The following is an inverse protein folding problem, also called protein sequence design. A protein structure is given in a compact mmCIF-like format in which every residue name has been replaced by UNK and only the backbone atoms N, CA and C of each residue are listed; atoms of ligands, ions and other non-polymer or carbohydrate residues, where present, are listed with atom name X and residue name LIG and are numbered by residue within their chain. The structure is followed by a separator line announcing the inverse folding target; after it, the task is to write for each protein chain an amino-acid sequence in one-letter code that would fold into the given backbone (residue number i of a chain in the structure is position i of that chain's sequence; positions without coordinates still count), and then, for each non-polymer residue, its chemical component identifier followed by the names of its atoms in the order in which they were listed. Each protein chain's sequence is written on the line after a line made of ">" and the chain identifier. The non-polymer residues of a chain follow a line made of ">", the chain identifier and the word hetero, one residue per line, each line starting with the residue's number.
data_IF_438470480386
#
_entry.id   IF_438470480386
#
_cell.length_a   1.000
_cell.length_b   1.000
_cell.length_c   1.000
_cell.angle_alpha   90.00
_cell.angle_beta   90.00
_cell.angle_gamma   90.00
#
_symmetry.space_group_name_H-M   'P 1'
#
loop_
_entity.id
_entity.type
_entity.pdbx_description
1 polymer ?
#
# COMPACT_ATOMS: atom_id res chain seq x y z
N UNK A 1 52.51 5.24 -19.63
CA UNK A 1 51.60 4.08 -19.53
C UNK A 1 50.99 4.66 -18.00
N UNK A 2 49.97 4.98 -18.04
CA UNK A 2 49.32 5.93 -17.16
C UNK A 2 48.29 4.93 -16.86
N UNK A 3 48.77 4.14 -15.18
CA UNK A 3 47.64 3.45 -14.50
C UNK A 3 46.14 3.86 -14.47
N UNK A 4 45.63 3.67 -15.13
CA UNK A 4 43.99 4.19 -15.28
C UNK A 4 43.17 3.42 -14.12
N UNK A 5 43.36 3.76 -13.00
CA UNK A 5 42.96 3.41 -11.97
C UNK A 5 41.09 2.94 -11.85
N UNK A 6 40.59 1.65 -12.12
CA UNK A 6 38.91 1.88 -12.82
C UNK A 6 38.40 2.43 -11.19
N UNK A 7 37.43 2.91 -11.99
CA UNK A 7 36.60 3.63 -10.98
C UNK A 7 36.05 2.75 -9.90
N UNK A 8 35.90 2.77 -8.49
CA UNK A 8 35.52 1.51 -7.45
C UNK A 8 33.50 2.03 -7.88
N UNK A 9 33.55 0.61 -7.81
CA UNK A 9 31.70 0.61 -7.60
C UNK A 9 31.29 1.45 -6.98
N UNK A 10 30.29 2.69 -7.12
CA UNK A 10 29.64 3.24 -6.44
C UNK A 10 29.18 2.16 -5.37
N UNK A 11 29.02 2.17 -4.24
CA UNK A 11 28.10 1.50 -2.88
C UNK A 11 26.52 1.48 -3.48
N UNK A 12 26.02 0.48 -4.01
CA UNK A 12 24.43 1.06 -3.80
C UNK A 12 24.20 1.40 -2.45
N UNK A 13 23.17 2.97 -2.74
CA UNK A 13 23.11 3.16 -1.43
C UNK A 13 21.86 2.44 -0.56
N UNK A 14 22.36 1.79 0.56
CA UNK A 14 21.39 0.96 1.15
C UNK A 14 20.23 1.60 1.53
N UNK A 15 19.17 1.46 1.37
CA UNK A 15 17.51 1.68 1.68
C UNK A 15 17.98 1.89 3.22
N UNK A 16 17.56 2.80 4.14
CA UNK A 16 17.35 3.45 5.26
C UNK A 16 16.62 2.12 5.45
N UNK A 17 16.62 1.35 6.87
CA UNK A 17 15.79 0.74 7.25
C UNK A 17 14.96 1.23 8.02
N UNK A 18 13.62 0.67 8.37
CA UNK A 18 12.50 1.77 9.79
C UNK A 18 13.21 0.89 10.70
N UNK A 19 13.86 -0.24 11.00
CA UNK A 19 14.01 -0.53 12.07
C UNK A 19 15.49 0.19 12.77
N UNK A 20 16.00 1.26 11.92
CA UNK A 20 17.39 2.26 12.13
C UNK A 20 16.69 3.49 12.67
N UNK A 21 15.59 3.82 12.61
CA UNK A 21 14.98 5.13 12.79
C UNK A 21 14.32 5.27 14.22
N UNK A 22 14.92 6.15 15.15
CA UNK A 22 14.83 6.50 16.54
C UNK A 22 13.04 6.79 16.65
N UNK A 23 12.47 5.66 17.89
CA UNK A 23 11.46 6.09 18.05
C UNK A 23 11.42 7.19 19.15
N UNK A 24 10.40 8.20 18.37
CA UNK A 24 10.51 9.14 19.94
C UNK A 24 9.44 9.14 20.83
N UNK A 25 9.87 8.99 22.20
CA UNK A 25 9.80 8.53 23.51
C UNK A 25 7.99 9.43 23.61
N UNK A 26 7.64 10.26 23.02
CA UNK A 26 7.27 11.64 23.90
C UNK A 26 5.77 11.30 24.02
N UNK A 27 4.96 10.19 23.04
CA UNK A 27 3.31 9.91 23.65
C UNK A 27 3.95 8.74 25.05
N UNK A 28 4.85 7.76 24.75
CA UNK A 28 4.97 6.46 25.73
C UNK A 28 5.35 7.47 27.53
N UNK A 29 6.29 8.55 27.49
CA UNK A 29 6.75 8.97 28.85
C UNK A 29 5.13 9.93 29.02
N UNK A 30 4.04 10.46 28.26
CA UNK A 30 2.82 10.64 29.09
C UNK A 30 1.90 9.27 29.34
N UNK A 31 1.42 8.15 28.91
CA UNK A 31 1.34 7.09 29.99
C UNK A 31 1.82 5.78 28.58
N UNK A 32 1.71 4.68 29.02
CA UNK A 32 2.08 3.53 28.41
C UNK A 32 1.32 3.16 26.83
N UNK A 33 0.05 3.47 27.48
CA UNK A 33 -1.02 3.09 26.30
C UNK A 33 -1.01 3.87 24.97
N UNK A 34 -0.51 4.96 24.61
CA UNK A 34 0.39 5.77 23.89
C UNK A 34 0.95 5.45 22.75
N UNK A 35 1.96 4.35 23.39
CA UNK A 35 3.40 3.61 22.70
C UNK A 35 3.07 3.40 21.40
N UNK A 36 1.59 2.91 21.01
CA UNK A 36 1.86 2.81 19.86
C UNK A 36 1.33 4.05 18.92
N UNK A 37 1.35 5.17 19.39
CA UNK A 37 1.21 6.80 18.54
C UNK A 37 2.60 6.47 18.30
N UNK A 38 3.64 6.94 19.15
CA UNK A 38 4.87 6.87 18.33
C UNK A 38 5.47 5.97 17.47
N UNK A 39 4.71 4.68 17.32
CA UNK A 39 5.75 3.85 16.71
C UNK A 39 4.71 4.34 15.51
N UNK A 40 3.59 4.64 15.05
CA UNK A 40 2.59 5.18 14.16
C UNK A 40 3.48 6.75 13.42
N UNK A 41 3.98 7.92 14.51
CA UNK A 41 4.36 8.70 14.47
C UNK A 41 6.08 7.80 13.38
N UNK A 42 6.21 7.64 13.87
CA UNK A 42 7.87 7.21 13.32
C UNK A 42 7.75 6.48 11.64
N UNK A 43 6.64 5.26 11.49
CA UNK A 43 6.17 4.62 10.44
C UNK A 43 5.92 6.04 9.26
N UNK A 44 5.55 6.73 9.67
CA UNK A 44 4.86 8.15 9.04
C UNK A 44 5.87 9.14 8.21
N UNK A 45 6.61 9.22 9.41
CA UNK A 45 8.29 9.93 9.05
C UNK A 45 9.12 8.70 7.99
N UNK A 46 8.87 8.01 8.39
CA UNK A 46 10.19 6.95 7.41
C UNK A 46 9.42 6.91 6.14
N UNK A 47 8.25 6.93 5.96
CA UNK A 47 7.46 6.87 4.48
C UNK A 47 7.36 8.03 3.90
N UNK A 48 7.52 9.47 4.60
CA UNK A 48 7.68 10.46 4.05
C UNK A 48 9.48 10.24 3.61
N UNK A 49 10.03 10.21 4.45
CA UNK A 49 11.76 10.62 4.14
C UNK A 49 11.84 9.53 2.96
N UNK A 50 11.31 8.28 2.54
CA UNK A 50 11.37 7.72 1.35
C UNK A 50 10.50 8.60 0.29
N UNK A 51 9.31 8.39 0.56
CA UNK A 51 8.44 9.43 -0.30
C UNK A 51 9.35 11.21 -1.29
N UNK A 52 9.94 11.42 -0.35
CA UNK A 52 10.76 12.65 -0.46
C UNK A 52 12.77 12.33 -1.28
N UNK A 53 12.69 11.22 -0.89
CA UNK A 53 14.22 10.17 -1.99
C UNK A 53 14.35 9.81 -3.04
N UNK A 54 12.38 9.18 -2.61
CA UNK A 54 12.29 8.53 -3.87
C UNK A 54 11.72 8.50 -5.34
N UNK A 55 10.85 9.10 -4.93
CA UNK A 55 9.37 10.17 -5.78
C UNK A 55 10.68 10.81 -6.50
N UNK A 56 10.45 10.79 -8.24
CA UNK A 56 11.01 11.23 -8.91
C UNK A 56 10.10 12.32 -9.94
N UNK A 57 10.86 12.93 -11.05
CA UNK A 57 9.84 13.33 -11.81
C UNK A 57 8.15 12.69 -12.49
N UNK A 58 8.58 11.15 -12.78
CA UNK A 58 7.33 10.61 -12.70
C UNK A 58 6.07 10.92 -11.70
N UNK A 59 6.51 10.52 -10.69
CA UNK A 59 5.76 10.50 -9.65
C UNK A 59 5.06 12.45 -9.34
N UNK A 60 6.00 13.13 -9.58
CA UNK A 60 5.63 14.69 -9.66
C UNK A 60 4.57 15.13 -11.30
N UNK A 61 5.07 14.31 -12.04
CA UNK A 61 4.07 14.05 -12.88
C UNK A 61 2.64 13.88 -13.08
N UNK A 62 2.51 12.47 -12.25
CA UNK A 62 0.41 12.25 -11.85
C UNK A 62 0.18 13.38 -11.29
N UNK A 63 0.83 14.05 -10.53
CA UNK A 63 0.36 14.95 -8.79
C UNK A 63 0.02 15.87 -9.96
N UNK A 64 0.79 16.39 -10.84
CA UNK A 64 0.48 17.61 -11.63
C UNK A 64 -0.15 17.52 -12.30
N UNK A 65 -0.68 16.58 -13.32
CA UNK A 65 -1.84 16.08 -14.03
C UNK A 65 -3.01 15.43 -13.05
N UNK A 66 -3.24 15.07 -11.74
CA UNK A 66 -4.16 14.99 -10.89
C UNK A 66 -4.83 16.83 -10.54
N UNK A 67 -3.56 17.62 -10.31
CA UNK A 67 -4.07 18.77 -10.23
C UNK A 67 -4.31 19.90 -11.04
N UNK A 68 -4.16 19.71 -12.55
CA UNK A 68 -4.59 20.02 -13.46
C UNK A 68 -6.06 19.69 -13.82
N UNK A 69 -6.22 18.05 -13.64
CA UNK A 69 -7.60 18.07 -13.80
C UNK A 69 -8.39 18.47 -12.71
N UNK A 70 -8.02 18.71 -11.26
CA UNK A 70 -8.95 19.22 -10.33
C UNK A 70 -9.58 20.73 -10.63
N UNK A 71 -8.50 21.48 -11.45
CA UNK A 71 -8.26 22.98 -11.67
C UNK A 71 -9.69 23.24 -12.21
N UNK A 72 -9.10 22.41 -13.54
CA UNK A 72 -10.02 22.74 -14.93
C UNK A 72 -11.42 22.45 -14.54
N UNK A 73 -11.31 21.02 -14.27
CA UNK A 73 -12.48 20.55 -14.03
C UNK A 73 -14.06 21.42 -13.00
N UNK A 74 -13.58 22.34 -11.87
CA UNK A 74 -13.86 23.08 -11.06
C UNK A 74 -13.76 24.10 -10.65
N UNK A 75 -13.02 24.72 -11.48
CA UNK A 75 -12.75 26.02 -11.50
C UNK A 75 -13.40 27.38 -12.97
N UNK A 76 -14.12 27.81 -12.44
CA UNK A 76 -15.08 28.87 -13.50
C UNK A 76 -14.24 29.72 -14.61
N UNK A 77 -12.98 29.99 -13.80
CA UNK A 77 -11.83 30.81 -14.44
C UNK A 77 -12.67 32.41 -15.43
N UNK A 78 -13.66 33.09 -14.90
CA UNK A 78 -13.89 34.35 -15.21
C UNK A 78 -15.33 33.62 -16.58
N UNK A 79 -15.44 31.98 -16.83
CA UNK A 79 -16.10 32.37 -17.91
C UNK A 79 -17.45 32.24 -17.44
N UNK A 80 -18.03 31.98 -16.14
CA UNK A 80 -19.31 32.31 -15.54
C UNK A 80 -20.75 30.77 -15.66
N UNK A 81 -19.54 29.73 -16.37
CA UNK A 81 -20.60 28.44 -16.84
C UNK A 81 -21.58 28.15 -15.58
N UNK A 82 -20.06 27.78 -14.49
CA UNK A 82 -20.15 26.78 -13.65
C UNK A 82 -20.56 28.51 -11.68
N UNK A 83 -20.38 29.17 -12.29
CA UNK A 83 -20.78 30.35 -11.51
C UNK A 83 -22.40 30.41 -11.29
N UNK A 84 -22.24 30.86 -12.99
CA UNK A 84 -24.07 30.97 -13.55
C UNK A 84 -24.91 29.59 -12.77
N UNK A 85 -24.42 28.98 -12.52
CA UNK A 85 -25.59 27.27 -12.65
C UNK A 85 -25.72 26.90 -13.81
N UNK A 86 -25.64 27.31 -15.03
CA UNK A 86 -25.49 26.99 -16.07
C UNK A 86 -27.14 26.81 -16.26
N UNK A 87 -27.58 25.93 -17.44
CA UNK A 87 -28.68 25.41 -17.93
C UNK A 87 -29.22 24.83 -17.25
N UNK A 88 -30.03 24.59 -16.09
CA UNK A 88 -31.23 23.82 -15.44
C UNK A 88 -31.95 22.84 -16.22
N UNK A 89 -32.31 22.90 -17.38
CA UNK A 89 -33.33 22.23 -18.02
C UNK A 89 -32.25 20.84 -18.37
N UNK A 90 -31.18 21.50 -18.78
CA UNK A 90 -30.07 20.32 -19.48
C UNK A 90 -28.78 19.90 -18.45
N UNK A 91 -29.00 18.54 -18.83
CA UNK A 91 -28.09 17.68 -17.72
C UNK A 91 -27.68 16.21 -18.28
N UNK A 92 -26.29 15.56 -17.79
CA UNK A 92 -25.71 14.70 -18.31
C UNK A 92 -24.95 14.63 -19.34
N UNK A 93 -24.08 13.57 -19.63
CA UNK A 93 -23.47 13.19 -20.97
C UNK A 93 -23.81 12.64 -21.95
N UNK A 94 -25.18 12.11 -21.79
CA UNK A 94 -25.68 10.97 -22.78
C UNK A 94 -27.10 11.90 -22.96
N UNK A 95 -27.73 12.17 -24.38
CA UNK A 95 -28.85 12.76 -24.65
C UNK A 95 -29.43 13.51 -25.38
N UNK A 96 -28.49 13.10 -26.48
CA UNK A 96 -28.95 14.09 -27.78
C UNK A 96 -29.07 14.95 -27.17
N UNK A 97 -30.05 15.66 -28.22
CA UNK A 97 -30.15 17.32 -28.02
C UNK A 97 -30.32 18.08 -26.74
N UNK A 98 -31.27 17.37 -25.69
CA UNK A 98 -30.74 17.54 -24.54
C UNK A 98 -29.71 17.79 -23.37
N UNK A 99 -28.41 17.10 -24.16
CA UNK A 99 -27.49 16.67 -23.51
C UNK A 99 -27.04 17.88 -22.79
N UNK A 100 -26.37 18.00 -21.63
CA UNK A 100 -25.96 19.61 -20.90
C UNK A 100 -25.07 19.86 -21.59
N UNK A 101 -23.56 18.35 -21.75
CA UNK A 101 -22.33 19.09 -22.38
C UNK A 101 -22.36 19.45 -23.78
N UNK A 102 -23.41 18.97 -24.72
CA UNK A 102 -23.22 19.51 -26.31
C UNK A 102 -23.81 21.45 -26.03
N UNK A 103 -24.22 21.95 -24.99
CA UNK A 103 -25.03 23.16 -24.48
C UNK A 103 -24.45 24.06 -24.35
N UNK A 104 -22.90 23.33 -23.51
CA UNK A 104 -21.76 24.50 -22.51
C UNK A 104 -21.33 25.72 -23.57
N UNK A 105 -20.80 26.39 -22.83
CA UNK A 105 -19.89 27.08 -23.90
C UNK A 105 -18.61 26.93 -24.16
N UNK A 106 -18.57 26.86 -25.37
CA UNK A 106 -17.20 26.53 -26.16
C UNK A 106 -16.07 26.25 -25.41
N UNK A 107 -15.84 27.30 -24.48
CA UNK A 107 -14.43 27.24 -23.61
C UNK A 107 -14.70 26.05 -22.28
N UNK A 108 -16.29 26.25 -21.61
CA UNK A 108 -16.06 25.38 -20.70
C UNK A 108 -16.32 24.55 -20.78
N UNK A 109 -16.72 23.59 -22.24
CA UNK A 109 -16.47 22.49 -22.58
C UNK A 109 -14.99 21.68 -23.23
N UNK A 110 -14.32 22.96 -23.53
CA UNK A 110 -12.54 22.58 -23.64
C UNK A 110 -12.06 22.22 -22.38
N UNK A 111 -12.47 23.09 -21.07
CA UNK A 111 -11.72 22.85 -19.86
C UNK A 111 -12.17 21.50 -19.55
N UNK A 112 -13.54 21.28 -19.52
CA UNK A 112 -14.02 19.72 -19.44
C UNK A 112 -13.62 18.73 -19.75
N UNK A 113 -13.50 18.49 -20.96
CA UNK A 113 -12.33 17.75 -22.07
C UNK A 113 -10.76 17.27 -21.56
N UNK A 114 -10.32 18.62 -21.30
CA UNK A 114 -8.72 19.05 -20.78
C UNK A 114 -8.86 17.82 -19.37
N UNK A 115 -9.79 18.41 -18.62
CA UNK A 115 -9.78 17.54 -17.19
C UNK A 115 -9.70 16.02 -17.04
N UNK A 116 -11.00 15.72 -17.66
CA UNK A 116 -11.03 14.28 -18.38
C UNK A 116 -10.23 13.53 -18.68
N UNK A 117 -9.13 14.18 -19.83
CA UNK A 117 -7.65 13.77 -20.40
C UNK A 117 -6.76 13.46 -19.15
N UNK A 118 -6.77 14.88 -18.86
CA UNK A 118 -5.97 15.01 -17.28
C UNK A 118 -5.98 13.67 -16.34
N UNK A 119 -7.34 13.33 -16.05
CA UNK A 119 -7.73 12.01 -14.83
C UNK A 119 -7.24 10.80 -15.62
N UNK A 120 -7.80 10.74 -16.82
CA UNK A 120 -7.28 9.68 -17.89
C UNK A 120 -6.56 9.23 -17.65
N UNK A 121 -5.08 10.35 -18.20
CA UNK A 121 -3.78 10.48 -18.11
C UNK A 121 -3.12 9.92 -16.78
N UNK A 122 -3.68 10.73 -15.49
CA UNK A 122 -3.48 10.24 -14.38
C UNK A 122 -3.53 8.56 -13.92
N UNK A 123 -4.53 8.31 -14.07
CA UNK A 123 -4.81 6.64 -13.74
C UNK A 123 -4.22 5.96 -14.37
N UNK A 124 -4.03 6.08 -15.92
CA UNK A 124 -3.27 5.57 -16.99
C UNK A 124 -2.05 5.28 -16.14
N UNK A 125 -1.28 6.40 -16.37
CA UNK A 125 0.00 6.41 -15.46
C UNK A 125 0.16 5.76 -14.41
N UNK A 126 -0.30 5.69 -13.28
CA UNK A 126 -0.41 4.36 -11.91
C UNK A 126 -0.86 3.14 -12.36
N UNK A 127 -1.53 2.75 -13.49
CA UNK A 127 -1.47 1.94 -13.73
C UNK A 127 -0.42 0.63 -14.81
N UNK A 128 0.33 1.99 -15.24
CA UNK A 128 1.31 1.18 -16.30
C UNK A 128 2.43 1.18 -15.31
N UNK A 129 3.04 2.10 -14.16
CA UNK A 129 4.27 2.60 -13.64
C UNK A 129 3.67 1.39 -12.49
N UNK A 130 2.59 0.91 -11.79
CA UNK A 130 2.88 0.55 -10.81
C UNK A 130 1.82 -1.05 -11.06
N UNK A 131 2.64 -2.25 -11.63
CA UNK A 131 2.01 -2.90 -12.41
C UNK A 131 1.36 -4.18 -11.02
N UNK A 132 2.61 -4.36 -10.25
CA UNK A 132 2.12 -5.27 -8.95
C UNK A 132 0.63 -4.71 -8.42
N UNK A 133 0.63 -3.14 -8.31
CA UNK A 133 -0.61 -3.05 -7.51
C UNK A 133 -1.73 -2.93 -8.74
N UNK A 134 -2.07 -2.95 -9.79
CA UNK A 134 -3.01 -2.62 -10.95
C UNK A 134 -4.20 -3.20 -10.49
N UNK A 135 -4.31 -4.66 -10.01
CA UNK A 135 -5.62 -4.90 -9.75
C UNK A 135 -6.36 -3.83 -7.85
N UNK A 136 -5.50 -3.73 -7.30
CA UNK A 136 -5.47 -3.26 -6.36
C UNK A 136 -6.03 -1.55 -6.45
N UNK A 137 -5.37 -0.76 -7.04
CA UNK A 137 -5.59 0.29 -7.78
C UNK A 137 -6.98 0.51 -8.14
N UNK A 138 -7.30 -0.43 -9.26
CA UNK A 138 -8.76 -0.87 -9.67
C UNK A 138 -9.90 -0.68 -8.79
N UNK A 139 -10.14 -1.32 -7.80
CA UNK A 139 -10.70 -1.20 -6.80
C UNK A 139 -10.75 0.08 -5.98
N UNK A 140 -9.58 0.51 -5.94
CA UNK A 140 -9.58 1.88 -5.22
C UNK A 140 -10.36 2.99 -5.89
N UNK A 141 -10.00 3.24 -7.42
CA UNK A 141 -10.73 4.18 -8.26
C UNK A 141 -12.19 3.90 -8.74
N UNK A 142 -12.28 2.36 -8.15
CA UNK A 142 -13.77 2.25 -8.85
C UNK A 142 -15.06 2.55 -7.18
N UNK A 143 -14.00 2.30 -5.88
CA UNK A 143 -14.25 3.58 -4.29
C UNK A 143 -14.69 4.76 -4.39
N UNK A 144 -13.51 5.18 -5.43
CA UNK A 144 -13.76 6.51 -5.32
C UNK A 144 -15.16 6.92 -6.07
N UNK A 145 -15.25 6.49 -7.18
CA UNK A 145 -16.33 6.78 -8.52
C UNK A 145 -17.79 6.48 -7.60
N UNK A 146 -18.01 5.47 -6.63
CA UNK A 146 -19.12 4.99 -6.38
C UNK A 146 -19.01 6.51 -5.34
N UNK A 147 -18.16 6.60 -4.11
CA UNK A 147 -18.28 8.03 -3.16
C UNK A 147 -18.76 9.13 -4.03
N UNK A 148 -18.20 9.62 -5.41
CA UNK A 148 -18.75 10.82 -6.07
C UNK A 148 -20.23 10.82 -6.34
N UNK A 149 -20.28 9.58 -6.90
CA UNK A 149 -21.81 9.54 -7.47
C UNK A 149 -22.67 9.26 -6.34
N UNK A 150 -22.24 9.12 -4.81
CA UNK A 150 -23.33 8.61 -3.67
C UNK A 150 -23.71 10.48 -3.33
N UNK A 151 -22.74 11.11 -3.52
CA UNK A 151 -22.70 12.65 -2.69
C UNK A 151 -23.74 13.68 -3.74
N UNK A 152 -22.98 13.07 -5.43
CA UNK A 152 -24.15 13.74 -6.51
C UNK A 152 -25.88 13.19 -5.90
N UNK A 153 -25.79 11.95 -5.97
CA UNK A 153 -27.32 10.99 -5.52
C UNK A 153 -27.73 12.56 -4.43
N UNK A 154 -26.94 12.19 -3.75
CA UNK A 154 -27.22 13.16 -2.09
C UNK A 154 -27.59 14.48 -2.49
N UNK A 155 -26.81 15.03 -3.31
CA UNK A 155 -27.21 16.36 -3.38
C UNK A 155 -28.70 16.82 -4.24
N UNK A 156 -28.88 15.88 -5.03
CA UNK A 156 -29.86 16.22 -5.95
C UNK A 156 -31.51 16.02 -5.48
N UNK A 157 -30.95 15.14 -4.26
CA UNK A 157 -32.41 14.79 -3.35
C UNK A 157 -32.02 15.75 -2.14
N UNK A 158 -31.46 16.48 -1.70
CA UNK A 158 -31.05 17.34 -0.96
C UNK A 158 -29.94 18.27 -1.40
N UNK A 159 -30.31 19.65 -1.87
CA UNK A 159 -29.58 20.64 -2.18
C UNK A 159 -28.46 21.13 -1.20
N UNK A 160 -28.74 21.24 0.07
CA UNK A 160 -28.07 21.84 1.22
C UNK A 160 -27.64 20.47 2.16
N UNK A 161 -27.48 19.14 1.69
CA UNK A 161 -26.76 18.42 2.44
C UNK A 161 -25.47 18.61 3.13
N UNK A 162 -25.51 17.92 4.41
CA UNK A 162 -26.18 16.97 4.95
C UNK A 162 -27.53 17.77 5.64
N UNK A 163 -28.06 19.21 5.55
CA UNK A 163 -29.08 19.77 6.11
C UNK A 163 -29.99 19.90 5.81
N UNK A 164 -31.04 19.64 6.61
CA UNK A 164 -32.35 18.77 6.41
C UNK A 164 -32.77 17.38 5.77
N UNK A 165 -31.83 16.53 5.86
CA UNK A 165 -31.84 15.80 4.86
C UNK A 165 -32.68 14.50 5.66
N UNK A 166 -31.83 14.12 6.65
CA UNK A 166 -33.07 13.56 7.93
C UNK A 166 -32.05 12.29 7.43
N UNK A 167 -32.30 11.24 8.07
CA UNK A 167 -32.28 9.78 8.10
C UNK A 167 -32.03 9.31 6.75
N UNK A 168 -32.97 9.60 6.05
CA UNK A 168 -32.46 8.81 4.32
C UNK A 168 -31.83 9.13 3.49
N UNK A 169 -31.65 10.80 3.47
CA UNK A 169 -30.53 11.69 2.59
C UNK A 169 -29.29 11.02 3.06
N UNK A 170 -29.18 10.40 3.99
CA UNK A 170 -28.07 9.55 4.23
C UNK A 170 -27.52 8.62 3.83
N UNK A 171 -28.54 7.99 3.48
CA UNK A 171 -28.70 6.46 2.85
C UNK A 171 -27.64 6.20 1.86
N UNK A 172 -27.64 7.33 0.98
CA UNK A 172 -26.72 7.02 -0.66
C UNK A 172 -25.49 7.02 -0.14
N UNK A 173 -24.60 8.23 0.87
CA UNK A 173 -23.62 8.11 1.40
C UNK A 173 -23.15 7.11 2.26
N UNK A 174 -23.96 6.32 3.04
CA UNK A 174 -23.93 5.55 3.86
C UNK A 174 -23.28 4.59 2.78
N UNK A 175 -23.98 4.10 2.51
CA UNK A 175 -24.02 2.88 1.50
C UNK A 175 -22.61 2.94 0.52
N UNK A 176 -22.52 3.75 0.08
CA UNK A 176 -21.32 4.03 -1.12
C UNK A 176 -20.18 3.81 -0.32
N UNK A 177 -20.17 4.84 1.04
CA UNK A 177 -18.96 4.01 2.07
C UNK A 177 -18.83 3.32 2.61
N UNK A 178 -19.65 2.26 2.62
CA UNK A 178 -19.22 0.71 3.00
C UNK A 178 -18.91 -0.17 2.17
N UNK A 179 -18.89 0.68 0.73
CA UNK A 179 -18.68 -0.17 -0.19
C UNK A 179 -17.38 0.28 -0.17
N UNK A 180 -17.09 1.42 -0.34
CA UNK A 180 -15.79 1.99 -0.39
C UNK A 180 -14.64 1.22 1.17
N UNK A 181 -15.13 1.57 2.54
CA UNK A 181 -14.88 0.81 3.19
C UNK A 181 -14.81 -1.15 2.62
N UNK A 182 -15.38 -1.40 2.10
CA UNK A 182 -14.81 -3.21 2.05
C UNK A 182 -13.95 -2.94 0.77
N UNK A 183 -14.00 -2.06 -0.46
CA UNK A 183 -13.06 -2.54 -1.31
C UNK A 183 -11.03 -2.07 -0.79
N UNK A 184 -10.96 -0.89 0.14
CA UNK A 184 -10.31 -0.36 0.91
C UNK A 184 -9.39 -0.96 1.44
N UNK A 185 -10.18 -1.92 2.97
CA UNK A 185 -10.16 -2.67 4.00
C UNK A 185 -9.76 -4.08 3.81
N UNK A 186 -11.19 -4.47 3.31
CA UNK A 186 -10.90 -5.74 3.12
C UNK A 186 -10.65 -6.79 1.84
N UNK A 187 -10.34 -5.59 1.22
CA UNK A 187 -10.00 -6.11 -0.61
C UNK A 187 -8.47 -6.16 -0.55
N UNK A 188 -8.20 -4.62 -0.61
CA UNK A 188 -6.74 -4.31 -1.23
C UNK A 188 -6.10 -3.98 0.22
N UNK A 189 -6.36 -4.03 1.36
CA UNK A 189 -5.65 -3.86 2.62
C UNK A 189 -4.65 -5.15 2.49
N UNK A 190 -6.19 -6.18 3.09
CA UNK A 190 -5.72 -7.59 3.13
C UNK A 190 -5.07 -8.17 1.86
N UNK A 191 -5.02 -8.09 0.80
CA UNK A 191 -4.55 -8.54 0.13
C UNK A 191 -2.58 -8.08 -0.07
N UNK A 192 -2.53 -7.04 0.58
CA UNK A 192 -1.45 -6.58 0.35
C UNK A 192 -0.97 -6.67 1.92
N UNK A 193 -1.16 -6.97 3.02
CA UNK A 193 -0.70 -7.43 3.94
C UNK A 193 -0.05 -8.94 4.25
N UNK A 194 -1.65 -9.74 3.61
CA UNK A 194 -1.04 -10.94 3.23
C UNK A 194 0.32 -10.87 2.42
N UNK A 195 0.32 -10.67 1.33
CA UNK A 195 1.47 -10.63 0.45
C UNK A 195 2.75 -10.09 0.95
N UNK A 196 3.02 -9.25 1.88
CA UNK A 196 3.81 -8.25 2.92
C UNK A 196 4.17 -10.01 3.95
N UNK A 197 3.58 -10.53 4.11
CA UNK A 197 3.32 -11.43 5.29
C UNK A 197 4.11 -12.55 4.64
N UNK A 198 3.75 -12.99 3.51
CA UNK A 198 4.62 -14.20 2.83
C UNK A 198 5.92 -13.61 2.03
N UNK A 199 5.87 -12.27 1.61
CA UNK A 199 7.22 -12.08 0.99
C UNK A 199 8.29 -12.18 2.48
N UNK A 200 7.93 -11.43 3.81
CA UNK A 200 8.98 -11.76 4.48
C UNK A 200 9.30 -12.83 5.24
N UNK A 201 8.36 -13.88 4.82
CA UNK A 201 9.07 -15.21 5.59
C UNK A 201 9.21 -16.02 4.30
N UNK A 202 9.42 -15.57 3.09
CA UNK A 202 10.20 -16.20 1.82
C UNK A 202 11.14 -15.42 1.57
N UNK A 203 11.81 -14.08 1.75
CA UNK A 203 12.52 -13.08 1.27
C UNK A 203 13.70 -12.94 2.92
N UNK A 204 12.73 -13.00 3.77
CA UNK A 204 13.91 -12.64 4.88
C UNK A 204 13.67 -13.51 5.85
N UNK A 205 13.90 -14.91 5.22
CA UNK A 205 14.08 -15.96 6.54
C UNK A 205 15.12 -15.83 6.78
N UNK A 206 15.45 -16.24 8.39
CA UNK A 206 16.49 -16.29 8.65
C UNK A 206 16.42 -16.91 9.88
N UNK A 207 17.20 -18.47 10.52
CA UNK A 207 17.39 -18.92 11.71
C UNK A 207 16.79 -18.32 13.14
N UNK A 208 17.74 -17.05 13.20
CA UNK A 208 17.52 -16.44 13.98
C UNK A 208 16.39 -15.81 14.43
N UNK A 209 15.07 -16.01 15.29
CA UNK A 209 13.78 -15.14 14.93
C UNK A 209 14.17 -12.99 15.23
N UNK A 210 15.37 -12.70 15.82
CA UNK A 210 15.47 -11.40 15.69
C UNK A 210 15.62 -11.11 14.71
N UNK A 211 16.30 -11.17 13.82
CA UNK A 211 16.58 -11.05 12.58
C UNK A 211 15.15 -10.65 11.17
N UNK A 212 14.50 -12.17 11.92
CA UNK A 212 12.78 -12.08 11.14
C UNK A 212 12.48 -10.64 11.80
N UNK A 213 11.84 -10.92 13.38
CA UNK A 213 11.38 -10.16 13.81
C UNK A 213 11.82 -8.55 13.39
N UNK A 214 13.04 -8.17 12.96
CA UNK A 214 13.51 -6.84 12.17
C UNK A 214 13.00 -6.83 11.23
N UNK A 215 13.05 -7.59 10.28
CA UNK A 215 12.75 -7.84 8.81
C UNK A 215 11.14 -7.57 8.84
N UNK A 216 10.06 -7.94 9.69
CA UNK A 216 8.79 -7.77 10.20
C UNK A 216 8.50 -6.30 10.62
N UNK A 217 9.75 -5.82 11.30
CA UNK A 217 9.44 -4.21 11.62
C UNK A 217 9.85 -3.08 10.50
N UNK A 218 10.78 -3.97 9.66
CA UNK A 218 11.19 -3.17 8.20
C UNK A 218 10.22 -2.75 7.01
N UNK A 219 9.25 -4.13 7.36
CA UNK A 219 8.06 -4.34 6.14
C UNK A 219 6.64 -4.03 6.67
N UNK A 220 6.75 -2.93 7.85
CA UNK A 220 6.03 -2.52 8.65
C UNK A 220 4.82 -2.21 7.99
N UNK A 221 3.68 -2.14 8.03
CA UNK A 221 2.48 -1.66 6.83
C UNK A 221 1.32 -0.70 7.82
N UNK A 222 1.64 -0.09 8.87
CA UNK A 222 0.90 -0.12 10.00
C UNK A 222 0.59 1.35 9.50
N UNK A 223 1.33 2.16 8.96
CA UNK A 223 1.58 3.70 8.69
C UNK A 223 0.40 3.65 7.57
N UNK A 224 0.87 2.69 6.66
CA UNK A 224 0.54 2.22 5.16
C UNK A 224 -1.11 2.13 5.39
N UNK A 225 -1.85 1.59 6.31
CA UNK A 225 -2.94 1.13 6.22
C UNK A 225 -3.75 2.36 7.05
N UNK A 226 -3.12 2.99 7.97
CA UNK A 226 -3.92 4.45 8.54
C UNK A 226 -4.20 5.83 7.03
N UNK A 227 -2.89 5.59 6.02
CA UNK A 227 -3.38 6.30 4.71
C UNK A 227 -4.14 5.92 4.26
N UNK A 228 -4.62 4.76 4.13
CA UNK A 228 -6.06 4.44 3.71
C UNK A 228 -6.94 4.75 4.07
N UNK A 229 -7.26 4.83 4.98
CA UNK A 229 -8.83 5.22 6.02
C UNK A 229 -8.73 6.71 5.90
N UNK A 230 -7.05 7.59 5.93
CA UNK A 230 -7.11 9.29 5.62
C UNK A 230 -7.53 9.75 4.68
N UNK A 231 -7.24 8.76 3.51
CA UNK A 231 -7.44 8.68 1.83
C UNK A 231 -9.08 9.36 1.82
N UNK A 232 -9.51 7.65 2.45
CA UNK A 232 -11.07 7.80 2.34
C UNK A 232 -11.70 9.18 2.76
N UNK A 233 -11.36 9.42 3.66
CA UNK A 233 -12.02 10.91 4.55
C UNK A 233 -11.75 12.21 4.00
N UNK A 234 -10.30 12.26 3.08
CA UNK A 234 -10.42 13.34 2.06
C UNK A 234 -10.78 13.06 0.77
N UNK A 235 -11.41 11.82 0.05
CA UNK A 235 -12.15 11.74 -0.93
C UNK A 235 -13.68 12.48 0.14
N UNK A 236 -14.12 12.13 0.05
CA UNK A 236 -15.42 12.43 1.17
C UNK A 236 -15.29 13.87 1.06
N UNK A 237 -14.77 14.58 1.81
CA UNK A 237 -14.59 15.57 1.77
C UNK A 237 -14.13 16.47 0.75
N UNK A 238 -13.39 16.29 -0.60
CA UNK A 238 -13.47 16.47 -1.66
C UNK A 238 -14.93 16.62 -2.52
N UNK A 239 -15.39 15.56 -2.02
CA UNK A 239 -16.29 15.10 -3.26
C UNK A 239 -17.65 15.86 -2.85
N UNK A 240 -17.70 16.08 -1.10
CA UNK A 240 -18.97 16.44 -0.67
C UNK A 240 -18.57 18.10 -1.15
N UNK A 241 -17.57 18.76 -1.04
CA UNK A 241 -17.48 20.43 -1.76
C UNK A 241 -17.33 20.38 -3.13
N UNK A 242 -17.21 19.39 -3.90
CA UNK A 242 -17.59 19.63 -5.46
C UNK A 242 -18.95 19.82 -5.08
N UNK A 243 -19.43 18.67 -4.69
CA UNK A 243 -21.44 18.90 -4.79
C UNK A 243 -21.60 19.50 -4.53
N UNK A 244 -21.63 19.83 -3.14
CA UNK A 244 -21.97 21.19 -2.60
C UNK A 244 -21.84 22.93 -3.12
N UNK A 245 -20.87 22.68 -3.68
CA UNK A 245 -20.75 23.97 -4.45
C UNK A 245 -21.53 24.37 -5.81
N UNK A 246 -21.97 23.31 -6.62
CA UNK A 246 -22.58 23.31 -7.89
C UNK A 246 -24.36 22.54 -7.59
N UNK A 247 -24.96 21.95 -6.00
CA UNK A 247 -25.75 21.74 -5.86
C UNK A 247 -26.85 23.08 -6.10
N UNK A 248 -26.43 24.20 -5.55
CA UNK A 248 -27.51 25.43 -4.99
C UNK A 248 -28.15 25.62 -6.22
N UNK A 249 -29.80 25.90 -5.89
CA UNK A 249 -30.25 26.29 -7.56
C UNK A 249 -29.84 27.90 -8.01
N UNK A 250 -30.39 27.82 -9.45
CA UNK A 250 -30.04 29.21 -10.14
C UNK A 250 -30.78 30.56 -9.55
N UNK A 251 -31.55 30.18 -8.19
CA UNK A 251 -31.84 31.12 -7.43
C UNK A 251 -31.20 31.91 -6.37
N UNK A 252 -30.66 31.08 -5.83
CA UNK A 252 -29.57 30.96 -4.45
C UNK A 252 -28.17 30.94 -4.56
N UNK A 253 -28.12 32.06 -5.46
CA UNK A 253 -26.81 31.94 -6.08
C UNK A 253 -25.58 32.64 -5.14
N UNK A 254 -24.82 31.59 -4.55
CA UNK A 254 -23.75 32.22 -4.58
C UNK A 254 -22.92 30.94 -4.58
N UNK A 255 -22.08 31.10 -6.15
CA UNK A 255 -21.05 29.99 -5.87
C UNK A 255 -19.81 30.17 -5.26
N UNK A 256 -19.61 28.96 -4.34
CA UNK A 256 -18.97 29.45 -3.44
C UNK A 256 -17.10 28.94 -3.79
N UNK A 257 -16.84 29.88 -4.22
CA UNK A 257 -15.11 29.31 -4.53
C UNK A 257 -14.81 29.14 -3.31
N UNK A 258 -14.54 28.86 -2.23
CA UNK A 258 -14.26 28.74 -0.75
C UNK A 258 -14.19 26.92 -1.01
N UNK A 259 -15.67 26.76 -1.41
CA UNK A 259 -15.99 25.30 -1.66
C UNK A 259 -15.02 24.34 -2.62
N UNK A 260 -15.15 25.16 -3.65
CA UNK A 260 -14.22 24.91 -5.01
C UNK A 260 -12.33 24.73 -4.28
N UNK A 261 -12.08 25.55 -3.65
CA UNK A 261 -10.65 25.67 -2.86
C UNK A 261 -10.55 24.38 -1.94
N UNK A 262 -11.70 23.83 -1.05
CA UNK A 262 -11.28 22.93 -0.53
C UNK A 262 -11.48 22.01 -1.09
N UNK A 263 -11.93 22.15 -2.21
CA UNK A 263 -12.35 20.41 -3.36
C UNK A 263 -11.03 20.19 -3.39
N UNK A 264 -10.16 21.21 -4.11
CA UNK A 264 -9.21 21.56 -5.11
C UNK A 264 -7.73 21.20 -4.18
N UNK A 265 -8.19 21.30 -2.77
CA UNK A 265 -6.90 21.53 -1.72
C UNK A 265 -7.13 20.02 -1.33
N UNK A 266 -8.31 19.23 -0.96
CA UNK A 266 -8.67 17.89 -0.24
C UNK A 266 -8.23 16.93 -1.16
N UNK A 267 -8.78 17.25 -2.53
CA UNK A 267 -8.68 16.60 -3.85
C UNK A 267 -7.11 16.07 -4.20
N UNK A 268 -6.35 16.68 -3.87
CA UNK A 268 -4.69 17.20 -4.38
C UNK A 268 -4.37 15.91 -2.94
N UNK A 269 -4.57 16.30 -1.85
CA UNK A 269 -4.14 15.70 -0.91
C UNK A 269 -4.69 13.79 -1.09
N UNK A 270 -5.83 14.05 -1.18
CA UNK A 270 -6.16 12.35 -1.71
C UNK A 270 -5.23 12.00 -2.87
N UNK A 271 -5.38 12.64 -3.98
CA UNK A 271 -4.04 12.07 -5.32
C UNK A 271 -2.98 11.77 -4.64
N UNK A 272 -2.37 12.48 -3.69
CA UNK A 272 -0.72 12.38 -2.80
C UNK A 272 -0.99 10.96 -2.16
N UNK A 273 -1.53 10.95 -1.09
CA UNK A 273 -2.36 9.75 -0.72
C UNK A 273 -2.59 8.24 -1.09
N UNK A 274 -3.11 8.69 -2.40
CA UNK A 274 -3.69 7.10 -3.42
C UNK A 274 -1.85 6.93 -4.12
N UNK A 275 -1.61 8.42 -4.51
CA UNK A 275 -0.24 7.58 -5.46
C UNK A 275 0.59 7.15 -3.99
N UNK A 276 1.51 7.48 -2.79
CA UNK A 276 1.52 7.04 -1.83
C UNK A 276 1.25 5.78 -1.76
N UNK A 277 0.09 5.39 -1.64
CA UNK A 277 -1.07 4.00 -1.12
C UNK A 277 -0.35 2.76 -1.81
N UNK A 278 -0.80 3.56 -3.62
CA UNK A 278 -0.24 2.39 -4.45
C UNK A 278 1.54 2.18 -4.63
N UNK A 279 1.95 3.39 -4.64
CA UNK A 279 3.13 3.12 -4.88
C UNK A 279 4.17 2.65 -3.50
N UNK A 280 3.92 2.61 -2.54
CA UNK A 280 5.06 1.93 -1.28
C UNK A 280 4.89 0.14 -1.27
N UNK A 281 3.48 -0.41 -1.32
CA UNK A 281 4.40 -1.62 -1.78
C UNK A 281 4.81 -2.51 -2.90
N UNK A 282 4.82 -1.51 -3.91
CA UNK A 282 5.27 -1.55 -5.03
C UNK A 282 7.16 -1.53 -4.85
N UNK A 283 7.30 -0.54 -4.20
CA UNK A 283 8.60 0.25 -3.91
C UNK A 283 9.57 -1.09 -2.71
N UNK A 284 8.69 -1.55 -1.83
CA UNK A 284 8.87 -2.48 -0.69
C UNK A 284 8.72 -4.04 -1.30
N UNK A 285 7.93 -4.11 -1.90
CA UNK A 285 7.85 -5.20 -2.77
C UNK A 285 9.00 -5.77 -3.84
N UNK A 286 9.37 -5.22 -4.74
CA UNK A 286 10.16 -4.73 -5.55
C UNK A 286 10.20 -5.96 -6.79
N UNK A 287 10.31 -6.13 -7.67
CA UNK A 287 9.68 -6.20 -9.13
C UNK A 287 9.86 -7.86 -8.97
N UNK A 288 9.64 -8.66 -8.36
CA UNK A 288 9.75 -9.87 -7.80
C UNK A 288 8.37 -10.90 -8.57
N UNK A 289 7.49 -10.16 -9.38
CA UNK A 289 6.84 -10.58 -10.29
C UNK A 289 5.73 -11.19 -9.48
N UNK A 290 5.57 -11.70 -8.04
CA UNK A 290 4.54 -11.62 -7.29
C UNK A 290 2.95 -10.93 -7.11
N UNK A 291 2.15 -11.35 -7.83
CA UNK A 291 0.52 -11.04 -7.43
C UNK A 291 0.52 -10.68 -6.49
N UNK A 292 -0.45 -8.95 -6.09
CA UNK A 292 -0.83 -8.82 -4.45
C UNK A 292 -2.19 -9.33 -4.14
N UNK A 293 -2.29 -10.27 -3.66
CA UNK A 293 -3.73 -11.39 -3.99
C UNK A 293 -3.88 -11.83 -2.03
N UNK A 294 -4.84 -11.78 -1.74
CA UNK A 294 -5.10 -12.27 -0.77
C UNK A 294 -5.23 -14.13 -0.39
N UNK A 295 -5.12 -14.65 0.78
CA UNK A 295 -4.64 -16.15 0.89
C UNK A 295 -6.16 -16.68 -0.20
N UNK A 296 -7.31 -16.37 0.26
CA UNK A 296 -8.29 -16.72 -0.54
C UNK A 296 -8.58 -16.68 -1.76
N UNK A 297 -7.91 -14.80 -2.27
CA UNK A 297 -7.79 -15.35 -4.12
C UNK A 297 -6.61 -16.21 -4.71
N UNK A 298 -5.32 -16.58 -4.16
CA UNK A 298 -4.68 -17.70 -4.59
C UNK A 298 -5.30 -19.15 -3.71
N UNK A 299 -5.76 -19.32 -3.09
CA UNK A 299 -6.72 -20.55 -3.09
C UNK A 299 -7.49 -20.44 -4.50
N UNK A 300 -8.15 -19.82 -4.54
CA UNK A 300 -9.15 -19.92 -5.87
C UNK A 300 -8.45 -19.57 -7.04
N UNK A 301 -7.49 -19.17 -7.25
CA UNK A 301 -6.79 -19.39 -8.11
C UNK A 301 -5.97 -20.43 -8.69
N UNK A 302 -5.80 -21.61 -7.14
CA UNK A 302 -5.00 -22.45 -7.60
C UNK A 302 -3.37 -22.35 -7.24
N UNK A 303 -3.28 -21.14 -6.83
CA UNK A 303 -2.03 -21.06 -6.68
C UNK A 303 -1.18 -21.96 -5.22
N UNK A 304 -0.99 -22.41 -5.41
CA UNK A 304 0.18 -23.72 -4.75
C UNK A 304 1.03 -22.85 -4.04
N UNK A 305 1.38 -21.83 -3.11
CA UNK A 305 2.28 -21.47 -1.90
C UNK A 305 2.99 -22.52 -2.27
N UNK A 306 4.47 -22.31 -2.94
CA UNK A 306 5.40 -23.25 -2.39
C UNK A 306 5.77 -23.67 -0.74
N UNK A 307 5.58 -24.37 -0.41
CA UNK A 307 5.83 -24.69 1.43
C UNK A 307 7.08 -24.93 0.40
N UNK A 308 8.19 -24.41 1.59
CA UNK A 308 9.32 -24.72 1.26
C UNK A 308 9.77 -25.88 1.62
N UNK A 309 10.65 -26.92 0.19
CA UNK A 309 10.76 -28.13 0.82
C UNK A 309 11.96 -28.35 2.16
N UNK A 310 12.15 -29.05 2.52
CA UNK A 310 12.97 -29.42 3.54
C UNK A 310 14.09 -29.33 3.08
N UNK A 311 14.87 -28.48 3.69
CA UNK A 311 16.55 -28.24 3.02
C UNK A 311 17.24 -28.67 4.00
N UNK A 312 18.10 -29.95 3.45
CA UNK A 312 19.21 -29.86 4.01
C UNK A 312 20.43 -29.44 4.31
N UNK A 313 20.60 -28.99 5.57
CA UNK A 313 21.94 -28.07 5.67
C UNK A 313 23.72 -28.75 5.34
N UNK A 314 24.19 -27.79 4.79
CA UNK A 314 25.45 -27.74 4.21
C UNK A 314 27.16 -27.74 5.08
N UNK A 315 27.75 -27.95 5.04
CA UNK A 315 28.91 -28.14 6.17
C UNK A 315 28.98 -26.84 5.53
N UNK A 316 29.64 -25.58 6.89
CA UNK A 316 30.51 -24.72 6.51
C UNK A 316 31.90 -24.98 5.37
N UNK A 317 32.31 -25.54 6.13
CA UNK A 317 33.65 -25.94 5.74
C UNK A 317 33.62 -26.85 4.09
N UNK A 318 33.11 -27.80 3.90
CA UNK A 318 33.27 -28.59 2.94
C UNK A 318 32.30 -28.43 2.01
N UNK A 319 31.01 -27.83 2.54
CA UNK A 319 29.76 -28.22 1.62
C UNK A 319 29.34 -29.11 1.31
N UNK A 320 29.48 -30.67 2.16
CA UNK A 320 28.77 -31.67 2.30
C UNK A 320 27.60 -31.75 2.71
N UNK A 321 26.53 -32.21 2.61
CA UNK A 321 25.57 -32.18 2.98
C UNK A 321 25.51 -33.33 4.34
N UNK A 322 24.76 -32.72 5.39
CA UNK A 322 24.86 -33.19 6.82
C UNK A 322 23.37 -33.14 7.16
N UNK A 323 23.32 -33.74 8.23
CA UNK A 323 22.14 -34.60 9.10
C UNK A 323 20.87 -33.59 9.60
N UNK A 324 21.43 -31.88 9.74
CA UNK A 324 20.27 -31.01 9.74
C UNK A 324 19.51 -30.83 8.79
N UNK A 325 18.64 -30.44 9.17
CA UNK A 325 17.40 -30.68 8.20
C UNK A 325 16.47 -29.94 8.41
N UNK A 326 16.26 -28.16 7.52
CA UNK A 326 15.11 -27.51 8.10
C UNK A 326 14.35 -27.71 7.89
N UNK A 327 12.98 -27.86 8.17
CA UNK A 327 11.53 -28.19 7.93
C UNK A 327 10.41 -27.05 7.52
N UNK A 328 9.61 -27.43 6.78
CA UNK A 328 8.89 -26.79 6.05
C UNK A 328 8.67 -25.64 6.74
N UNK A 329 8.33 -25.41 8.38
CA UNK A 329 8.38 -24.75 9.33
C UNK A 329 9.34 -23.48 9.59
N UNK A 330 10.28 -23.86 9.32
CA UNK A 330 11.73 -23.75 9.50
C UNK A 330 12.43 -23.40 10.63
N UNK A 331 11.51 -24.69 11.53
CA UNK A 331 12.93 -24.83 12.39
C UNK A 331 13.85 -25.97 12.12
N UNK A 332 14.97 -26.27 12.95
CA UNK A 332 15.82 -26.85 12.29
C UNK A 332 16.29 -27.86 13.34
N UNK A 333 15.47 -29.43 12.42
CA UNK A 333 15.75 -30.36 13.19
C UNK A 333 17.15 -31.02 12.84
N UNK A 334 17.55 -31.71 13.67
CA UNK A 334 18.52 -33.04 14.41
C UNK A 334 18.26 -33.80 14.91
N UNK A 335 18.73 -35.11 13.92
CA UNK A 335 18.97 -36.58 13.90
C UNK A 335 19.12 -36.47 15.82
N UNK A 336 19.00 -37.49 16.72
CA UNK A 336 19.18 -37.93 17.74
C UNK A 336 20.69 -38.84 17.82
N UNK A 337 21.70 -38.10 18.37
CA UNK A 337 23.11 -39.08 18.63
C UNK A 337 22.65 -39.98 19.34
N UNK A 338 22.16 -40.46 19.88
CA UNK A 338 21.97 -41.73 21.12
C UNK A 338 22.42 -42.70 19.49
N UNK A 339 23.08 -44.14 19.68
CA UNK A 339 22.93 -45.07 19.44
C UNK A 339 21.69 -46.00 19.60
N UNK A 340 20.99 -46.59 18.52
CA UNK A 340 19.52 -47.20 18.20
C UNK A 340 18.67 -45.59 18.32
N UNK A 341 18.70 -44.89 18.50
CA UNK A 341 17.67 -43.71 18.63
C UNK A 341 17.39 -42.98 17.04
N UNK A 342 15.96 -43.20 16.34
CA UNK A 342 15.79 -42.83 15.57
C UNK A 342 14.96 -41.21 15.55
N UNK A 343 14.91 -41.11 16.45
CA UNK A 343 14.06 -39.77 17.60
C UNK A 343 15.07 -38.35 16.37
N UNK A 344 13.98 -37.23 16.78
CA UNK A 344 14.52 -35.62 16.11
C UNK A 344 14.11 -34.87 17.20
N UNK A 345 14.68 -33.72 16.92
CA UNK A 345 14.59 -32.34 18.00
C UNK A 345 15.17 -31.32 17.35
N UNK A 346 14.81 -30.23 18.04
CA UNK A 346 15.81 -28.85 17.80
C UNK A 346 17.29 -28.87 18.90
N UNK A 347 18.12 -28.37 18.10
CA UNK A 347 19.07 -28.13 18.34
C UNK A 347 19.14 -27.73 20.16
N UNK A 348 19.52 -28.49 20.64
CA UNK A 348 19.60 -28.17 22.27
C UNK A 348 18.68 -28.81 22.76
N UNK A 349 17.32 -28.87 22.78
CA UNK A 349 16.10 -29.69 23.14
C UNK A 349 16.30 -30.99 23.17
N UNK A 350 15.68 -32.04 24.23
CA UNK A 350 15.42 -33.15 24.35
C UNK A 350 15.10 -33.94 22.81
N UNK A 351 15.05 -34.67 22.79
CA UNK A 351 14.99 -35.65 21.55
C UNK A 351 13.18 -36.37 22.06
N UNK A 352 12.38 -36.02 21.43
CA UNK A 352 10.87 -36.48 20.70
C UNK A 352 10.80 -38.06 21.56
N UNK A 353 12.12 -39.40 21.30
CA UNK A 353 11.64 -40.01 21.94
C UNK A 353 12.20 -41.02 23.05
N UNK A 354 13.75 -40.43 23.23
CA UNK A 354 14.65 -40.92 24.13
C UNK A 354 14.88 -39.95 24.98
N UNK A 355 14.19 -39.02 25.19
CA UNK A 355 14.77 -37.45 26.12
C UNK A 355 16.47 -37.20 25.70
N UNK A 356 17.09 -38.00 25.27
CA UNK A 356 18.64 -37.52 25.27
C UNK A 356 19.03 -35.76 24.56
N UNK A 357 19.63 -34.90 24.99
CA UNK A 357 19.43 -33.76 24.60
C UNK A 357 20.43 -34.07 23.56
N UNK A 358 19.33 -33.09 22.31
CA UNK A 358 20.04 -33.33 21.32
C UNK A 358 21.56 -31.50 20.95
N UNK A 359 22.80 -32.24 20.83
CA UNK A 359 23.48 -31.21 20.47
C UNK A 359 23.27 -30.28 19.56
N UNK A 360 23.99 -29.27 19.74
CA UNK A 360 24.18 -28.11 19.46
C UNK A 360 24.94 -28.04 17.90
N UNK A 361 25.75 -28.92 18.42
CA UNK A 361 26.66 -28.04 16.93
C UNK A 361 26.77 -29.61 16.50
N UNK A 362 26.71 -30.00 15.14
CA UNK A 362 27.51 -30.93 14.33
C UNK A 362 28.72 -31.17 13.79
N UNK A 363 29.21 -32.27 14.13
CA UNK A 363 30.59 -32.99 13.04
C UNK A 363 30.42 -33.41 12.12
N UNK A 364 31.41 -32.51 11.00
CA UNK A 364 30.82 -33.16 9.61
C UNK A 364 31.57 -34.41 9.33
N UNK A 365 30.89 -35.32 8.92
CA UNK A 365 31.48 -36.90 8.89
C UNK A 365 32.50 -36.34 7.45
N UNK A 366 32.61 -35.69 6.72
CA UNK A 366 33.22 -35.41 5.48
C UNK A 366 34.74 -34.66 6.12
N UNK A 367 34.80 -34.16 6.69
CA UNK A 367 35.88 -33.27 7.38
C UNK A 367 36.12 -32.86 8.57
N UNK A 368 35.26 -33.83 9.96
CA UNK A 368 35.69 -33.78 10.84
C UNK A 368 35.24 -32.78 11.93
N UNK A 369 34.42 -31.69 10.93
CA UNK A 369 34.41 -29.85 11.38
C UNK A 369 33.57 -29.85 12.41
N UNK A 370 33.46 -29.49 13.55
CA UNK A 370 32.54 -29.02 14.91
C UNK A 370 32.11 -27.66 14.43
N UNK A 371 30.96 -27.56 13.96
CA UNK A 371 30.03 -26.28 13.99
C UNK A 371 29.21 -26.19 13.87
N UNK A 372 28.41 -25.20 14.98
CA UNK A 372 27.07 -24.75 15.28
C UNK A 372 25.95 -25.14 14.57
N UNK A 373 24.91 -25.78 14.93
CA UNK A 373 23.93 -26.29 13.57
C UNK A 373 23.54 -25.05 12.74
N UNK A 374 23.27 -23.86 13.34
CA UNK A 374 23.02 -22.81 12.49
C UNK A 374 23.92 -22.41 11.47
N UNK A 375 25.15 -22.57 11.45
CA UNK A 375 26.20 -22.60 10.30
C UNK A 375 25.82 -23.39 9.07
N UNK A 376 24.86 -24.18 9.23
CA UNK A 376 25.08 -25.26 8.01
C UNK A 376 23.81 -25.25 7.08
N UNK A 377 23.34 -23.80 7.58
CA UNK A 377 22.00 -23.35 6.69
C UNK A 377 22.77 -22.13 5.62
N UNK A 378 23.01 -21.90 5.03
CA UNK A 378 23.68 -21.02 4.27
C UNK A 378 23.07 -19.23 5.13
N UNK A 379 24.62 -18.63 5.04
CA UNK A 379 24.30 -16.93 5.63
C UNK A 379 23.57 -16.46 4.45
N UNK A 380 22.37 -16.82 4.34
CA UNK A 380 21.49 -15.97 3.13
C UNK A 380 22.00 -14.51 3.48
N UNK A 381 23.01 -13.63 2.54
CA UNK A 381 23.14 -12.35 2.87
C UNK A 381 22.27 -11.56 3.47
N UNK A 382 22.36 -11.09 4.28
CA UNK A 382 21.01 -10.30 4.25
C UNK A 382 20.98 -8.75 3.59
N UNK A 383 21.20 -8.93 2.86
CA UNK A 383 20.91 -8.01 1.77
C UNK A 383 19.69 -8.06 0.32
#
# INVERSE_FOLDING_TARGET
>A
MEDRKEPEPIESDSMARLSDFSVSGRFRDINDRLAPVDSIITELRYVAYLVGRFWGSKEVTMIFLSLSGLVLGSWDIGIGELSSGGDYNRWGLIGGEDSGILHMEDMALILTLLSVICWISFIILLWTSYPIMRENMTYMVIGMIFVQMGYIRAHSEFPNFPTGAGLSGWVWVIVVNLVMLFLSVFVVRRAVVETRDIHVQQRHFHPDPRVIERAWKDHSLVAWSLAIGIWAVFINLSFWSSTHAVAPSPGDLQFSNLLVILHVLTGLFSSGLLLTIIWFPEFMLGSTGVRIQSTRAREVAGETIQQRKSEQGKCPVCNNQTSATMEATGGISVPCSKEGCVGKGAAGSNCELCETKIPSRIVCVNCGSSTPVGSHFGRVEAW
#
